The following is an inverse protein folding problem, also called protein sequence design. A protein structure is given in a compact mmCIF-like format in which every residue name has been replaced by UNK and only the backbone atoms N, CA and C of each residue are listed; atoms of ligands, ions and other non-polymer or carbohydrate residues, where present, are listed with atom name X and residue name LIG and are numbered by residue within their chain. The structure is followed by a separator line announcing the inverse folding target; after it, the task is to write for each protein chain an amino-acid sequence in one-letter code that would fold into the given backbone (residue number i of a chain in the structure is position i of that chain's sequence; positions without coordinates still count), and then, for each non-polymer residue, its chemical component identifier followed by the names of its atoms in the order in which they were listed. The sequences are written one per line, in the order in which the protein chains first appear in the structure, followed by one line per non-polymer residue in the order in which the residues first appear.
data_IF_474564334531
#
_entry.id   IF_474564334531
#
_cell.length_a   1.000
_cell.length_b   1.000
_cell.length_c   1.000
_cell.angle_alpha   90.00
_cell.angle_beta   90.00
_cell.angle_gamma   90.00
#
_symmetry.space_group_name_H-M   'P 1'
#
loop_
_entity.id
_entity.type
_entity.pdbx_description
1 polymer ?
#
# COMPACT_ATOMS: atom_id res chain seq x y z
N UNK A 1 23.99 -1.12 -2.67
CA UNK A 1 23.77 -2.33 -1.45
C UNK A 1 22.58 -2.23 -1.04
N UNK A 2 21.85 -1.25 -0.77
CA UNK A 2 20.40 -1.28 -0.17
C UNK A 2 19.68 -0.53 -1.10
N UNK A 3 19.62 0.64 -1.69
CA UNK A 3 18.80 1.27 -2.75
C UNK A 3 18.58 -0.14 -4.02
N UNK A 4 19.18 -0.84 -4.50
CA UNK A 4 19.41 -2.08 -5.15
C UNK A 4 18.09 -2.98 -4.44
N UNK A 5 17.80 -2.78 -3.59
CA UNK A 5 16.63 -3.92 -3.32
C UNK A 5 15.43 -3.23 -3.55
N UNK A 6 15.06 -1.90 -3.34
CA UNK A 6 13.88 -0.99 -3.65
C UNK A 6 13.49 -1.31 -5.15
N UNK A 7 14.57 -0.90 -5.97
CA UNK A 7 14.71 -0.64 -7.34
C UNK A 7 14.73 -2.50 -7.91
N UNK A 8 15.09 -3.44 -7.06
CA UNK A 8 14.51 -4.59 -7.40
C UNK A 8 13.15 -4.73 -7.53
N UNK A 9 12.53 -4.94 -6.19
CA UNK A 9 11.21 -4.57 -6.19
C UNK A 9 10.13 -4.17 -6.92
N UNK A 10 10.25 -3.18 -7.71
CA UNK A 10 10.04 -1.96 -8.37
C UNK A 10 10.17 -2.84 -9.65
N UNK A 11 10.80 -3.27 -9.87
CA UNK A 11 11.33 -4.00 -11.33
C UNK A 11 10.49 -5.43 -10.94
N UNK A 12 10.29 -6.25 -10.50
CA UNK A 12 9.41 -7.27 -10.23
C UNK A 12 7.91 -6.45 -10.32
N UNK A 13 7.26 -5.10 -9.35
CA UNK A 13 6.15 -4.97 -9.77
C UNK A 13 6.03 -4.53 -10.93
N UNK A 14 6.62 -4.39 -12.03
CA UNK A 14 6.54 -4.26 -13.49
C UNK A 14 5.95 -5.13 -13.99
N UNK A 15 6.17 -5.96 -13.58
CA UNK A 15 5.99 -7.34 -14.35
C UNK A 15 4.61 -7.51 -14.09
N UNK A 16 3.88 -7.37 -12.91
CA UNK A 16 2.66 -7.97 -12.48
C UNK A 16 1.35 -6.90 -13.27
N UNK A 17 0.00 -7.90 -13.73
CA UNK A 17 -0.79 -6.95 -13.96
C UNK A 17 -1.95 -6.59 -13.05
N UNK A 18 -1.91 -5.26 -13.07
CA UNK A 18 -2.50 -4.44 -11.39
C UNK A 18 -3.34 -3.51 -12.05
N UNK A 19 -3.50 -3.12 -13.13
CA UNK A 19 -4.37 -2.03 -13.88
C UNK A 19 -5.43 -2.15 -13.12
N UNK A 20 -6.09 -2.97 -13.54
CA UNK A 20 -7.58 -2.84 -12.70
C UNK A 20 -7.24 -2.70 -11.18
N UNK A 21 -7.06 -2.19 -10.09
CA UNK A 21 -6.75 -2.06 -9.21
C UNK A 21 -6.83 -0.37 -9.12
N UNK A 22 -6.62 0.33 -10.43
CA UNK A 22 -6.81 1.73 -10.04
C UNK A 22 -8.72 2.50 -10.03
N UNK A 23 -8.55 3.75 -8.92
CA UNK A 23 -10.32 3.70 -8.91
C UNK A 23 -11.02 2.70 -8.49
N UNK A 24 -10.45 1.27 -8.07
CA UNK A 24 -11.59 0.27 -7.83
C UNK A 24 -10.98 0.31 -6.32
N UNK A 25 -12.16 -0.43 -5.62
CA UNK A 25 -12.39 -1.16 -4.32
C UNK A 25 -11.28 -2.61 -4.06
N UNK A 26 -11.08 -2.42 -2.94
CA UNK A 26 -10.78 -3.96 -2.44
C UNK A 26 -11.19 -4.21 -1.28
N UNK A 27 -12.20 -4.93 -1.66
CA UNK A 27 -13.14 -5.58 -1.05
C UNK A 27 -12.94 -6.99 -0.42
N UNK A 28 -12.93 -8.04 -1.09
CA UNK A 28 -12.89 -9.16 -0.99
C UNK A 28 -11.05 -9.64 -1.69
N UNK A 29 -10.41 -10.44 -1.46
CA UNK A 29 -9.30 -11.20 -1.94
C UNK A 29 -9.57 -11.97 -3.04
N UNK A 30 -10.36 -12.62 -2.79
CA UNK A 30 -10.92 -13.76 -4.08
C UNK A 30 -11.71 -13.18 -5.30
N UNK A 31 -11.85 -11.87 -5.60
CA UNK A 31 -12.05 -10.88 -6.24
C UNK A 31 -10.94 -10.21 -6.96
N UNK A 32 -10.16 -10.39 -6.69
CA UNK A 32 -8.75 -10.15 -6.96
C UNK A 32 -7.86 -11.24 -7.42
N UNK A 33 -7.26 -10.90 -9.23
CA UNK A 33 -6.15 -11.68 -9.59
C UNK A 33 -4.92 -12.32 -8.48
N UNK A 34 -3.96 -12.88 -8.43
CA UNK A 34 -2.80 -12.96 -7.99
C UNK A 34 -1.94 -12.41 -8.34
N UNK A 35 -1.61 -11.50 -9.49
CA UNK A 35 -1.23 -10.18 -9.81
C UNK A 35 -1.68 -9.34 -8.81
N UNK A 36 -2.80 -8.93 -8.40
CA UNK A 36 -3.04 -7.81 -7.87
C UNK A 36 -3.12 -7.84 -6.42
N UNK A 37 -3.08 -9.29 -6.05
CA UNK A 37 -2.47 -9.59 -4.31
C UNK A 37 -1.37 -9.48 -4.39
N UNK A 38 -0.42 -9.94 -5.24
CA UNK A 38 1.01 -9.83 -5.42
C UNK A 38 1.26 -8.32 -5.22
N UNK A 39 0.81 -7.39 -5.80
CA UNK A 39 1.48 -5.93 -6.81
C UNK A 39 1.22 -5.43 -5.21
N UNK A 40 -0.13 -5.67 -3.99
CA UNK A 40 -0.44 -5.06 -3.07
C UNK A 40 0.91 -5.11 -1.96
N UNK A 41 1.48 -6.82 -1.75
CA UNK A 41 2.69 -6.73 -1.28
C UNK A 41 3.99 -6.03 -1.47
N UNK A 42 3.92 -6.19 -2.60
CA UNK A 42 5.09 -5.71 -3.18
C UNK A 42 4.97 -4.06 -2.90
N UNK A 43 3.86 -3.56 -2.82
CA UNK A 43 3.81 -1.85 -2.91
C UNK A 43 4.14 -1.58 -1.45
N UNK A 44 3.50 -2.48 -0.75
CA UNK A 44 3.82 -2.62 0.89
C UNK A 44 5.16 -2.64 1.53
N UNK A 45 5.75 -3.92 0.66
CA UNK A 45 7.52 -3.85 1.27
C UNK A 45 8.38 -2.57 0.65
N UNK A 46 8.11 -1.98 -0.63
CA UNK A 46 8.80 -0.68 -0.82
C UNK A 46 8.13 0.38 -0.25
N UNK A 47 6.97 0.80 0.39
CA UNK A 47 6.58 1.52 1.17
C UNK A 47 7.41 1.47 3.01
N UNK A 48 7.51 0.22 3.18
CA UNK A 48 8.31 -0.32 4.36
C UNK A 48 9.85 -0.05 4.02
N UNK A 49 10.38 -0.15 2.72
CA UNK A 49 11.76 -0.09 3.26
C UNK A 49 12.19 1.90 2.44
N UNK A 50 11.05 2.09 2.14
CA UNK A 50 11.41 4.31 2.28
C UNK A 50 11.16 4.10 3.39
N UNK A 51 10.06 3.86 4.53
CA UNK A 51 10.14 4.53 5.88
C UNK A 51 11.46 3.89 6.38
N UNK A 52 11.96 2.58 6.57
CA UNK A 52 13.29 2.41 6.81
C UNK A 52 14.48 2.83 7.28
N UNK A 53 14.41 3.73 5.97
CA UNK A 53 15.23 4.98 5.36
C UNK A 53 15.29 6.44 5.26
N UNK A 54 14.21 6.36 6.24
CA UNK A 54 13.61 7.76 6.42
C UNK A 54 13.25 8.76 5.07
N UNK A 55 12.94 7.84 3.98
CA UNK A 55 12.02 8.73 3.30
C UNK A 55 11.09 9.04 3.37
N UNK A 56 10.32 10.35 3.17
CA UNK A 56 8.68 10.27 3.00
C UNK A 56 8.08 9.81 1.83
N UNK A 57 7.09 8.95 2.04
CA UNK A 57 5.85 8.71 0.86
C UNK A 57 4.80 9.38 0.83
N UNK A 58 5.02 10.43 1.16
CA UNK A 58 4.05 11.82 0.95
C UNK A 58 3.56 11.44 -0.69
N UNK A 59 1.99 11.40 -0.90
CA UNK A 59 2.05 11.56 -2.30
C UNK A 59 0.83 12.75 -2.41
N UNK A 60 0.04 12.90 -1.03
CA UNK A 60 -1.58 14.23 -0.72
C UNK A 60 -0.32 15.20 -0.19
N UNK A 61 -0.83 16.47 -1.25
CA UNK A 61 -0.20 17.65 -0.17
C UNK A 61 -1.43 18.20 0.60
N UNK A 62 -2.87 17.75 -0.13
CA UNK A 62 -3.71 17.64 1.24
C UNK A 62 -5.00 16.89 0.78
N UNK A 63 -6.16 16.51 1.63
CA UNK A 63 -7.20 15.40 1.23
C UNK A 63 -7.66 15.28 2.53
N UNK A 64 -8.93 14.51 2.47
CA UNK A 64 -8.91 13.91 3.71
C UNK A 64 -9.32 12.30 3.73
N UNK A 65 -8.93 11.35 4.71
CA UNK A 65 -9.46 9.44 4.82
C UNK A 65 -10.08 9.20 5.49
N UNK A 66 -11.63 8.90 5.27
CA UNK A 66 -12.78 8.75 5.96
C UNK A 66 -12.69 7.31 6.56
N UNK A 67 -12.92 7.44 7.66
CA UNK A 67 -12.88 6.32 8.42
C UNK A 67 -14.10 5.90 9.37
N UNK A 68 -14.92 4.69 8.79
CA UNK A 68 -16.54 4.30 9.23
C UNK A 68 -16.09 3.07 10.44
N UNK A 69 -16.53 3.24 11.51
CA UNK A 69 -16.50 1.90 11.87
C UNK A 69 -17.87 1.71 12.74
N UNK A 70 -18.31 0.69 12.53
CA UNK A 70 -19.59 -0.02 13.13
C UNK A 70 -19.10 -1.08 14.16
N UNK A 71 -17.93 -1.15 14.85
CA UNK A 71 -17.32 -1.91 16.22
C UNK A 71 -16.32 -0.97 16.51
N UNK A 72 -16.00 -1.51 17.43
CA UNK A 72 -14.85 -1.04 18.26
C UNK A 72 -13.27 -1.75 18.70
N UNK A 73 -12.90 -1.57 17.07
CA UNK A 73 -11.57 -2.14 16.79
C UNK A 73 -10.47 -0.89 16.79
N UNK A 74 -9.67 -0.76 18.36
CA UNK A 74 -8.93 0.37 18.14
C UNK A 74 -7.17 0.00 17.47
N UNK A 75 -7.69 -1.35 17.03
CA UNK A 75 -6.11 -1.39 16.22
C UNK A 75 -6.07 -1.32 14.71
N UNK A 76 -8.15 -1.56 14.14
CA UNK A 76 -8.05 -1.38 12.99
C UNK A 76 -8.18 0.25 12.96
N UNK A 77 -8.07 1.08 13.71
CA UNK A 77 -7.94 2.75 13.86
C UNK A 77 -6.65 3.05 13.71
N UNK A 78 -6.17 2.40 14.73
CA UNK A 78 -4.74 2.98 14.76
C UNK A 78 -4.26 2.77 13.18
N UNK A 79 -4.44 1.58 12.20
CA UNK A 79 -3.15 0.89 11.16
C UNK A 79 -4.27 2.02 10.73
N UNK A 80 -5.27 2.30 10.25
CA UNK A 80 -5.77 3.07 8.98
C UNK A 80 -5.26 4.25 9.36
N UNK A 81 -5.37 4.98 10.39
CA UNK A 81 -5.16 6.51 10.46
C UNK A 81 -3.50 6.31 9.98
N UNK A 82 -2.59 5.63 10.57
CA UNK A 82 -1.00 5.68 10.37
C UNK A 82 -1.14 5.29 8.69
N UNK A 83 -1.42 4.35 8.12
CA UNK A 83 -1.65 4.51 6.70
C UNK A 83 -2.13 5.54 5.65
N UNK A 84 -2.57 6.98 6.24
CA UNK A 84 -3.75 7.71 6.07
C UNK A 84 -2.00 8.92 6.33
N UNK A 85 -1.24 8.79 7.10
CA UNK A 85 -0.39 9.48 7.35
C UNK A 85 0.94 9.73 7.10
N UNK A 86 1.05 8.86 5.77
CA UNK A 86 2.40 8.12 5.02
C UNK A 86 3.34 9.42 4.73
#
# INVERSE_FOLDING_TARGET
MVTEKIESIISELQQLHYKSMYLNDFLLTWEKSDDEVQATFRVAEILRALRQKNISSRIFDSGLGVSLFRDQSTRTRFSFASACNL
#
